data_IF_517807072949
#
_entry.id   IF_517807072949
#
_cell.length_a   1.000
_cell.length_b   1.000
_cell.length_c   1.000
_cell.angle_alpha   90.00
_cell.angle_beta   90.00
_cell.angle_gamma   90.00
#
_symmetry.space_group_name_H-M   'P 1'
#
loop_
_entity.id
_entity.type
_entity.pdbx_description
1 polymer ?
#
# COMPACT_ATOMS: atom_id res chain seq x y z
N UNK A 1 -64.66 -11.01 13.24
CA UNK A 1 -63.57 -9.95 13.85
C UNK A 1 -62.30 -10.03 13.13
N UNK A 2 -61.47 -9.01 12.71
CA UNK A 2 -60.12 -9.16 12.00
C UNK A 2 -59.40 -8.05 12.68
N UNK A 3 -58.51 -8.86 13.11
CA UNK A 3 -57.42 -8.44 13.88
C UNK A 3 -56.40 -7.62 12.67
N UNK A 4 -56.24 -6.15 12.74
CA UNK A 4 -55.24 -5.50 12.31
C UNK A 4 -54.15 -5.51 12.55
N UNK A 5 -52.75 -6.03 12.47
CA UNK A 5 -51.39 -6.41 12.72
C UNK A 5 -50.82 -4.93 12.08
N UNK A 6 -50.73 -4.06 13.34
CA UNK A 6 -49.92 -3.17 12.75
C UNK A 6 -48.74 -3.18 12.98
N UNK A 7 -47.57 -3.81 11.96
CA UNK A 7 -46.10 -3.60 11.88
C UNK A 7 -45.33 -1.95 12.00
N UNK A 8 -44.89 -2.03 13.49
CA UNK A 8 -44.17 -0.88 13.33
C UNK A 8 -43.04 -0.89 12.87
N UNK A 9 -42.45 -0.43 12.03
CA UNK A 9 -40.85 -0.16 11.11
C UNK A 9 -40.78 0.52 12.14
N UNK A 10 -39.80 0.47 13.07
CA UNK A 10 -38.91 1.54 13.48
C UNK A 10 -37.63 1.40 12.72
N UNK A 11 -37.32 2.39 11.89
CA UNK A 11 -36.13 2.82 11.05
C UNK A 11 -35.24 3.12 11.88
N UNK A 12 -34.73 2.39 12.04
CA UNK A 12 -33.08 2.74 13.08
C UNK A 12 -32.17 3.67 11.94
N UNK A 13 -32.58 5.02 11.54
CA UNK A 13 -31.88 5.92 10.80
C UNK A 13 -30.57 5.95 12.05
N UNK A 14 -29.20 5.08 11.66
CA UNK A 14 -28.11 5.36 11.86
C UNK A 14 -27.62 6.45 11.11
N UNK A 15 -27.42 7.33 12.22
CA UNK A 15 -27.05 8.94 11.92
C UNK A 15 -25.31 7.91 11.68
N UNK A 16 -25.03 8.53 10.31
CA UNK A 16 -23.30 8.45 10.77
C UNK A 16 -23.33 9.83 10.45
N UNK A 17 -22.48 9.92 11.57
CA UNK A 17 -21.71 11.15 12.31
C UNK A 17 -20.92 11.49 11.01
N UNK A 18 -20.79 12.31 10.07
CA UNK A 18 -19.51 12.71 9.14
C UNK A 18 -19.03 13.36 9.65
N UNK A 19 -18.13 12.80 10.16
CA UNK A 19 -17.02 13.26 10.98
C UNK A 19 -16.08 14.10 10.10
N UNK A 20 -15.71 15.48 10.08
CA UNK A 20 -14.83 15.89 9.46
C UNK A 20 -13.38 15.05 9.21
N UNK A 21 -12.97 15.27 7.50
CA UNK A 21 -11.56 13.91 7.29
C UNK A 21 -10.39 14.76 8.50
N UNK A 22 -9.74 13.63 8.90
CA UNK A 22 -8.10 13.88 9.61
C UNK A 22 -7.53 14.44 8.61
N UNK A 23 -6.69 15.36 8.70
CA UNK A 23 -5.17 15.56 7.72
C UNK A 23 -4.91 14.34 7.22
N UNK A 24 -4.70 13.49 7.68
CA UNK A 24 -4.26 12.23 7.85
C UNK A 24 -4.94 12.06 6.53
N UNK A 25 -5.61 11.51 6.54
CA UNK A 25 -6.94 10.84 5.87
C UNK A 25 -7.12 12.13 4.21
N UNK A 26 -6.84 13.17 4.60
CA UNK A 26 -6.90 14.06 3.23
C UNK A 26 -5.30 14.17 2.61
N UNK A 27 -4.57 13.33 2.98
CA UNK A 27 -3.09 13.01 2.55
C UNK A 27 -3.30 11.69 1.57
N UNK A 28 -3.67 11.45 2.31
CA UNK A 28 -3.76 9.66 2.06
C UNK A 28 -4.89 9.68 0.91
N UNK A 29 -5.98 10.50 0.93
CA UNK A 29 -6.59 10.69 -0.36
C UNK A 29 -5.75 10.97 -1.52
N UNK A 30 -5.08 12.18 -1.53
CA UNK A 30 -4.03 12.87 -2.29
C UNK A 30 -3.30 12.15 -3.14
N UNK A 31 -2.83 11.43 -2.16
CA UNK A 31 -1.59 10.49 -2.76
C UNK A 31 -2.07 9.25 -3.18
N UNK A 32 -3.12 8.95 -2.79
CA UNK A 32 -3.75 7.86 -4.01
C UNK A 32 -4.71 8.06 -5.34
N UNK A 33 -4.82 9.55 -5.21
CA UNK A 33 -5.35 10.18 -6.15
C UNK A 33 -4.44 10.63 -7.20
N UNK A 34 -3.13 11.09 -6.85
CA UNK A 34 -2.07 11.25 -7.41
C UNK A 34 -1.33 9.82 -7.91
N UNK A 35 -1.42 8.75 -7.42
CA UNK A 35 -1.11 7.64 -7.87
C UNK A 35 -2.20 7.11 -8.99
N UNK A 36 -3.31 7.27 -9.00
CA UNK A 36 -4.42 6.68 -10.37
C UNK A 36 -3.92 7.53 -11.07
N UNK A 37 -3.07 8.37 -11.31
CA UNK A 37 -3.57 9.24 -12.26
C UNK A 37 -2.06 8.50 -12.99
N UNK A 38 -0.98 8.10 -12.51
CA UNK A 38 0.29 7.83 -12.76
C UNK A 38 0.03 7.03 -14.68
N UNK A 39 1.17 7.96 -15.21
CA UNK A 39 0.89 6.61 -16.43
C UNK A 39 1.35 5.46 -16.34
N UNK A 40 1.22 4.37 -17.46
CA UNK A 40 2.07 3.05 -16.91
C UNK A 40 2.96 2.83 -17.77
N UNK A 41 3.72 1.95 -16.53
CA UNK A 41 5.69 2.04 -17.41
C UNK A 41 5.31 0.96 -17.13
N UNK A 42 6.47 0.21 -18.19
CA UNK A 42 7.07 -1.55 -18.25
C UNK A 42 7.25 -1.44 -16.64
N UNK A 43 7.17 -2.61 -15.80
CA UNK A 43 7.06 -2.97 -14.61
C UNK A 43 6.34 -2.14 -13.34
N UNK A 44 5.20 -1.58 -13.97
CA UNK A 44 4.52 -0.78 -13.38
C UNK A 44 3.54 -1.42 -12.74
N UNK A 45 2.92 -1.39 -11.17
CA UNK A 45 1.64 -1.62 -10.98
C UNK A 45 0.49 -2.01 -12.11
N UNK A 46 0.60 -1.27 -12.65
CA UNK A 46 -0.95 -0.70 -13.88
C UNK A 46 -0.38 -1.86 -15.19
N UNK A 47 0.69 -2.04 -15.54
CA UNK A 47 1.21 -3.08 -16.22
C UNK A 47 1.42 -4.82 -16.05
N UNK A 48 1.41 -4.90 -14.35
CA UNK A 48 1.85 -5.90 -14.43
C UNK A 48 -0.02 -6.66 -13.91
N UNK A 49 -0.42 -5.62 -13.80
CA UNK A 49 -2.38 -5.98 -13.09
C UNK A 49 -3.31 -6.53 -14.79
N UNK A 50 -2.26 -5.47 -16.16
CA UNK A 50 -3.15 -5.62 -17.24
C UNK A 50 -2.70 -6.56 -18.11
N UNK A 51 -1.32 -7.39 -17.42
CA UNK A 51 -0.59 -8.51 -18.23
C UNK A 51 -1.79 -9.95 -17.44
N UNK A 52 -1.91 -9.24 -16.47
CA UNK A 52 -3.49 -10.56 -15.69
C UNK A 52 -4.49 -10.45 -16.06
N UNK A 53 -4.95 -9.52 -17.07
CA UNK A 53 -5.88 -9.12 -17.43
C UNK A 53 -6.82 -8.16 -16.47
N UNK A 54 -6.47 -7.79 -15.52
CA UNK A 54 -6.74 -6.99 -14.23
C UNK A 54 -6.60 -5.40 -14.79
N UNK A 55 -8.15 -4.57 -14.75
CA UNK A 55 -8.04 -2.77 -15.13
C UNK A 55 -7.73 -2.16 -13.57
N UNK A 56 -6.39 -1.99 -12.92
CA UNK A 56 -6.18 -1.87 -11.25
C UNK A 56 -6.63 -0.46 -11.34
N UNK A 57 -6.78 0.73 -11.84
CA UNK A 57 -6.91 1.84 -11.82
C UNK A 57 -8.48 2.19 -11.67
N UNK A 58 -9.32 1.75 -11.71
CA UNK A 58 -11.00 1.64 -11.43
C UNK A 58 -11.36 1.20 -11.00
N UNK A 59 -10.29 -0.04 -10.41
CA UNK A 59 -10.90 -0.83 -8.70
C UNK A 59 -10.01 0.34 -7.20
N UNK A 60 -8.51 0.74 -8.16
CA UNK A 60 -8.22 2.13 -7.14
C UNK A 60 -8.69 3.19 -6.91
N UNK A 61 -9.67 4.01 -8.26
CA UNK A 61 -10.58 5.02 -7.43
C UNK A 61 -11.87 3.94 -6.91
N UNK A 62 -12.78 3.52 -7.20
CA UNK A 62 -13.68 2.97 -6.54
C UNK A 62 -13.37 2.62 -4.48
N UNK A 63 -11.99 2.53 -4.71
CA UNK A 63 -11.70 2.00 -3.17
C UNK A 63 -11.26 3.23 -2.46
N UNK A 64 -10.77 4.46 -3.52
CA UNK A 64 -10.84 5.90 -2.74
C UNK A 64 -11.96 6.41 -2.09
N UNK A 65 -12.75 6.17 -3.02
CA UNK A 65 -14.64 6.83 -2.89
C UNK A 65 -15.60 5.77 -2.40
N UNK A 66 -14.50 4.95 -1.41
CA UNK A 66 -15.22 3.78 0.05
C UNK A 66 -15.88 2.94 -0.35
N UNK A 67 -16.03 2.01 -1.91
CA UNK A 67 -16.12 1.03 -2.42
C UNK A 67 -15.85 -0.37 -1.66
N UNK A 68 -16.51 -0.73 -0.40
CA UNK A 68 -15.85 -1.89 0.12
C UNK A 68 -15.73 -3.29 -0.99
N UNK A 69 -16.17 -3.52 -2.25
CA UNK A 69 -16.12 -3.83 -3.02
C UNK A 69 -14.87 -3.94 -4.02
N UNK A 70 -14.47 -2.98 -4.00
CA UNK A 70 -13.10 -2.67 -4.67
C UNK A 70 -11.93 -3.04 -3.69
N UNK A 71 -12.63 -2.30 -2.50
CA UNK A 71 -11.47 -2.86 -1.36
C UNK A 71 -11.21 -4.07 -1.39
N UNK A 72 -11.99 -4.63 -1.12
CA UNK A 72 -11.69 -6.40 -0.94
C UNK A 72 -11.19 -7.05 -2.13
N UNK A 73 -11.40 -6.51 -3.16
CA UNK A 73 -10.64 -6.86 -4.74
C UNK A 73 -8.91 -6.43 -4.62
N UNK A 74 -9.01 -5.79 -3.98
CA UNK A 74 -7.22 -5.02 -4.07
C UNK A 74 -6.84 -5.87 -2.70
N UNK A 75 -7.10 -6.26 -1.68
CA UNK A 75 -6.94 -7.43 -1.00
C UNK A 75 -6.53 -8.56 -1.65
N UNK A 76 -6.82 -9.41 -2.20
CA UNK A 76 -6.86 -10.23 -3.18
C UNK A 76 -5.78 -10.46 -4.07
N UNK A 77 -5.00 -8.81 -4.73
CA UNK A 77 -4.26 -9.00 -5.48
C UNK A 77 -2.69 -9.32 -5.22
N UNK A 78 -2.02 -9.71 -5.83
CA UNK A 78 -0.46 -9.93 -5.84
C UNK A 78 0.38 -9.63 -6.57
N UNK A 79 1.53 -8.70 -6.52
CA UNK A 79 2.28 -8.41 -7.31
C UNK A 79 3.87 -8.37 -7.15
N UNK A 80 5.03 -8.14 -8.55
CA UNK A 80 5.98 -8.89 -7.70
C UNK A 80 7.01 -7.52 -8.01
N UNK A 81 8.32 -7.36 -7.52
CA UNK A 81 8.95 -6.53 -7.44
C UNK A 81 8.24 -5.18 -7.06
N UNK A 82 8.54 -4.12 -7.93
CA UNK A 82 8.20 -2.32 -8.15
C UNK A 82 6.64 -2.16 -7.71
N UNK A 83 6.04 -3.19 -8.64
CA UNK A 83 4.62 -3.59 -8.65
C UNK A 83 4.18 -3.89 -7.12
N UNK A 84 4.71 -4.83 -6.51
CA UNK A 84 4.06 -5.63 -4.71
C UNK A 84 4.61 -4.22 -4.19
N UNK A 85 5.71 -3.39 -3.99
CA UNK A 85 5.69 -2.33 -3.13
C UNK A 85 4.63 -1.20 -3.36
N UNK A 86 4.41 -0.40 -4.26
CA UNK A 86 3.52 0.20 -4.81
C UNK A 86 2.12 -0.51 -4.76
N UNK A 87 1.55 -1.54 -4.62
CA UNK A 87 0.55 -2.04 -3.89
C UNK A 87 0.21 -2.03 -2.46
N UNK A 88 1.37 -2.76 -1.92
CA UNK A 88 1.57 -2.60 -0.56
C UNK A 88 1.84 -0.84 0.05
N UNK A 89 2.15 -0.02 -0.63
CA UNK A 89 2.03 1.84 -0.35
C UNK A 89 0.51 1.71 -0.61
N UNK A 90 -0.06 1.37 -1.68
CA UNK A 90 -1.73 1.48 -2.02
C UNK A 90 -2.48 0.76 -0.74
N UNK A 91 -2.19 -0.18 0.00
CA UNK A 91 -3.01 -0.30 0.92
C UNK A 91 -3.12 -0.16 2.08
N UNK A 92 -1.58 0.56 2.65
CA UNK A 92 -1.44 1.22 3.71
C UNK A 92 -2.30 2.74 3.41
N UNK A 93 -2.08 3.22 2.63
CA UNK A 93 -2.85 4.77 2.59
C UNK A 93 -4.13 4.18 2.09
N UNK A 94 -4.63 3.19 1.61
CA UNK A 94 -6.33 3.13 1.69
C UNK A 94 -6.85 2.82 3.54
N UNK A 95 -5.78 1.93 4.01
CA UNK A 95 -6.40 2.03 5.58
C UNK A 95 -6.11 3.39 6.22
N UNK A 96 -5.21 4.23 6.04
CA UNK A 96 -5.51 5.82 6.77
C UNK A 96 -6.65 6.49 6.12
N UNK A 97 -7.07 6.22 4.76
CA UNK A 97 -8.23 6.94 4.50
C UNK A 97 -9.47 6.64 4.79
N UNK A 98 -9.35 5.17 5.04
CA UNK A 98 -10.47 4.07 5.69
C UNK A 98 -11.27 4.63 7.24
N UNK A 99 -9.64 4.34 7.47
CA UNK A 99 -9.76 4.77 9.59
C UNK A 99 -9.76 3.68 9.52
N UNK A 100 -9.05 2.68 11.08
CA UNK A 100 -9.10 1.55 11.79
C UNK A 100 -10.33 1.17 12.08
N UNK A 101 -11.49 2.00 12.15
CA UNK A 101 -12.70 1.26 12.35
C UNK A 101 -13.45 0.48 10.88
N UNK A 102 -13.50 1.34 10.03
CA UNK A 102 -14.26 1.00 8.72
C UNK A 102 -13.32 -0.09 8.01
N UNK A 103 -12.03 0.05 8.30
CA UNK A 103 -11.12 -0.65 7.15
C UNK A 103 -10.84 -1.70 7.71
N UNK A 104 -10.63 -1.88 9.52
CA UNK A 104 -10.46 -3.65 9.81
C UNK A 104 -11.98 -3.61 10.25
N UNK A 105 -13.00 -3.46 10.13
CA UNK A 105 -14.14 -4.53 9.43
C UNK A 105 -14.69 -5.22 8.28
N UNK A 106 -13.72 -4.55 7.05
CA UNK A 106 -13.67 -5.09 6.02
C UNK A 106 -12.33 -6.52 6.23
N UNK A 107 -11.17 -6.05 6.67
CA UNK A 107 -10.19 -7.04 6.77
C UNK A 107 -10.75 -8.10 7.19
N UNK A 108 -11.57 -8.12 9.00
CA UNK A 108 -12.17 -9.15 9.35
C UNK A 108 -13.14 -10.29 8.65
N UNK A 109 -14.03 -9.53 7.72
CA UNK A 109 -14.50 -10.54 6.85
C UNK A 109 -13.85 -11.21 6.04
N UNK A 110 -12.55 -11.14 5.66
CA UNK A 110 -11.77 -11.94 4.71
C UNK A 110 -11.09 -13.19 5.20
N UNK A 111 -11.01 -14.33 4.97
CA UNK A 111 -10.23 -15.41 5.44
C UNK A 111 -8.89 -15.18 5.57
N UNK A 112 -8.47 -16.10 6.55
CA UNK A 112 -7.32 -16.04 7.37
C UNK A 112 -6.37 -15.52 6.45
N UNK A 113 -5.86 -16.04 5.12
CA UNK A 113 -4.98 -16.20 4.43
C UNK A 113 -4.46 -14.62 3.70
N UNK A 114 -6.03 -13.88 3.86
CA UNK A 114 -6.05 -12.79 2.96
C UNK A 114 -5.56 -11.45 3.88
N UNK A 115 -6.54 -12.00 5.39
CA UNK A 115 -6.04 -10.95 6.34
C UNK A 115 -4.23 -11.03 6.72
N UNK A 116 -3.99 -12.09 6.74
CA UNK A 116 -2.47 -12.53 7.18
C UNK A 116 -1.93 -11.28 6.15
N UNK A 117 -1.71 -11.79 4.65
CA UNK A 117 -1.45 -11.06 3.22
C UNK A 117 -1.75 -9.58 3.51
N UNK A 118 -2.82 -8.55 3.84
CA UNK A 118 -3.09 -7.49 3.84
C UNK A 118 -2.29 -7.09 5.23
N UNK A 119 -2.41 -7.19 6.11
CA UNK A 119 -1.34 -7.17 7.49
C UNK A 119 0.18 -6.90 7.22
N UNK A 120 0.80 -8.00 6.40
CA UNK A 120 2.14 -7.99 6.02
C UNK A 120 2.38 -6.98 5.29
N UNK A 121 1.54 -6.62 3.99
CA UNK A 121 1.61 -6.15 3.06
C UNK A 121 1.73 -4.71 3.56
N UNK A 122 0.67 -4.16 4.55
CA UNK A 122 1.13 -2.87 5.14
C UNK A 122 2.17 -2.63 5.81
N UNK A 123 2.55 -3.59 7.07
CA UNK A 123 3.31 -3.42 7.78
C UNK A 123 5.19 -3.34 6.72
N UNK A 124 5.15 -4.36 5.36
CA UNK A 124 5.96 -3.94 4.67
C UNK A 124 6.02 -2.42 4.15
N UNK A 125 5.02 -2.16 3.98
CA UNK A 125 5.30 -0.44 3.33
C UNK A 125 5.53 0.44 4.48
N UNK A 126 5.13 0.13 5.71
CA UNK A 126 5.50 0.80 7.31
C UNK A 126 6.96 0.62 7.25
N UNK A 127 8.06 1.98 7.19
CA UNK A 127 9.17 1.44 8.23
C UNK A 127 8.90 2.25 9.26
N UNK A 128 7.84 2.91 10.09
CA UNK A 128 7.94 4.10 11.13
C UNK A 128 6.84 3.18 11.86
N UNK A 129 6.38 2.03 11.99
CA UNK A 129 5.52 1.41 12.96
C UNK A 129 4.24 1.96 13.62
N UNK A 130 3.55 3.14 12.97
CA UNK A 130 2.45 3.59 13.49
C UNK A 130 1.43 2.67 13.67
N UNK A 131 2.10 1.37 13.93
CA UNK A 131 0.52 0.57 14.39
C UNK A 131 0.01 0.74 15.61
N UNK A 132 0.31 1.30 16.23
CA UNK A 132 -0.54 1.58 17.90
C UNK A 132 -1.18 2.99 17.42
N UNK A 133 -1.45 3.53 16.32
CA UNK A 133 -2.64 4.52 15.56
C UNK A 133 -3.67 3.52 14.64
N UNK A 134 -3.66 2.25 14.40
CA UNK A 134 -4.10 1.14 13.90
C UNK A 134 -4.65 -0.03 14.54
N UNK A 135 -4.83 -0.55 16.03
CA UNK A 135 -4.62 -1.60 16.56
C UNK A 135 -5.90 -2.21 16.18
N UNK A 136 -6.67 -1.64 16.26
CA UNK A 136 -7.96 -2.76 15.60
C UNK A 136 -7.59 -3.57 14.16
N UNK A 137 -6.97 -2.73 12.87
CA UNK A 137 -6.53 -3.91 12.18
C UNK A 137 -5.31 -4.83 12.13
N UNK A 138 -4.57 -4.26 13.03
CA UNK A 138 -3.57 -4.98 13.55
C UNK A 138 -3.78 -5.69 14.23
N UNK A 139 -5.26 -6.15 14.99
CA UNK A 139 -5.97 -6.96 15.66
C UNK A 139 -6.26 -8.36 14.94
N UNK A 140 -6.48 -8.09 13.44
CA UNK A 140 -6.81 -9.17 12.58
C UNK A 140 -5.81 -10.21 12.28
N UNK A 141 -4.70 -9.94 12.34
CA UNK A 141 -3.74 -11.00 11.88
C UNK A 141 -2.30 -10.36 12.41
N UNK A 142 -2.27 -10.24 14.31
CA UNK A 142 -1.25 -10.33 14.80
C UNK A 142 0.26 -10.64 14.70
N UNK A 143 -0.18 -12.06 14.17
CA UNK A 143 0.79 -12.98 13.60
C UNK A 143 2.01 -12.79 12.81
N UNK A 144 1.14 -12.16 11.67
CA UNK A 144 1.69 -11.37 10.48
C UNK A 144 3.14 -10.35 10.68
N UNK A 145 3.09 -9.65 11.89
CA UNK A 145 4.01 -8.55 11.99
C UNK A 145 5.33 -9.57 12.72
N UNK A 146 4.84 -10.24 13.56
CA UNK A 146 5.90 -11.17 14.35
C UNK A 146 6.97 -12.20 13.62
N UNK A 147 6.58 -12.12 12.09
CA UNK A 147 7.33 -13.00 11.45
C UNK A 147 8.34 -12.33 10.73
N UNK A 148 8.74 -10.92 11.21
CA UNK A 148 10.41 -10.03 10.28
C UNK A 148 10.75 -10.31 11.00
N UNK A 149 12.15 -11.12 10.29
CA UNK A 149 13.87 -11.57 10.96
C UNK A 149 14.13 -10.02 11.97
N UNK A 150 14.44 -10.17 13.25
CA UNK A 150 15.13 -9.46 14.11
C UNK A 150 16.62 -8.87 13.24
N UNK A 151 16.89 -9.39 12.09
CA UNK A 151 18.14 -8.62 11.26
C UNK A 151 17.98 -7.60 10.36
N UNK A 152 16.09 -7.65 10.12
CA UNK A 152 15.76 -6.57 9.62
C UNK A 152 15.30 -5.33 10.02
N UNK A 153 14.75 -5.96 11.31
CA UNK A 153 14.19 -4.40 12.39
C UNK A 153 15.37 -3.68 12.53
N UNK A 154 16.64 -3.98 12.71
CA UNK A 154 17.92 -2.95 12.87
C UNK A 154 18.58 -2.51 11.85
N UNK A 155 18.35 -2.46 10.55
CA UNK A 155 18.85 -2.23 9.30
C UNK A 155 18.11 -1.17 8.34
N UNK A 156 16.89 -0.44 9.01
CA UNK A 156 15.97 0.58 8.48
C UNK A 156 16.97 1.76 9.07
N UNK A 157 18.29 1.91 9.76
CA UNK A 157 18.53 3.01 10.07
C UNK A 157 20.13 3.26 9.69
N UNK A 158 20.83 2.24 8.80
CA UNK A 158 21.95 2.93 8.23
C UNK A 158 21.74 3.65 6.97
N UNK A 159 22.37 4.67 6.93
CA UNK A 159 22.38 4.88 5.50
C UNK A 159 23.61 4.51 4.82
N UNK A 160 22.99 3.46 3.83
CA UNK A 160 24.30 3.07 3.07
C UNK A 160 25.44 3.76 2.75
N UNK A 161 26.37 3.82 3.90
CA UNK A 161 27.78 4.56 3.57
C UNK A 161 28.37 4.04 1.98
N UNK A 162 27.85 4.55 1.36
CA UNK A 162 28.23 4.51 -0.38
C UNK A 162 30.10 3.94 -0.36
N UNK A 163 30.81 3.01 -0.94
CA UNK A 163 32.08 3.24 -0.65
C UNK A 163 32.71 4.09 -1.75
N UNK A 164 33.67 4.84 -0.96
CA UNK A 164 34.47 5.93 -1.56
C UNK A 164 34.64 4.91 -2.93
N UNK A 165 35.13 5.58 -4.07
CA UNK A 165 35.62 4.98 -5.01
C UNK A 165 37.04 4.88 -5.01
N UNK A 166 37.48 3.99 -5.05
CA UNK A 166 38.96 4.26 -5.11
C UNK A 166 39.73 4.92 -5.58
N UNK A 167 40.13 5.77 -5.63
CA UNK A 167 41.29 6.77 -6.74
C UNK A 167 42.25 5.55 -7.48
N UNK A 168 42.14 4.67 -8.03
CA UNK A 168 43.38 4.41 -8.97
C UNK A 168 44.01 4.75 -9.36
N UNK A 169 45.11 5.83 -8.88
CA UNK A 169 45.65 6.58 -9.67
C UNK A 169 46.92 5.44 -10.55
N UNK A 170 46.48 5.08 -11.85
CA UNK A 170 46.86 4.44 -13.00
C UNK A 170 47.53 5.69 -13.74
N UNK A 171 48.69 5.50 -13.59
CA UNK A 171 49.65 5.95 -14.48
C UNK A 171 50.08 5.86 -15.88
N UNK A 172 48.87 6.38 -16.87
CA UNK A 172 48.98 6.16 -18.12
C UNK A 172 50.14 6.94 -18.74
N UNK A 173 51.14 6.22 -19.43
CA UNK A 173 52.51 6.72 -20.11
C UNK A 173 51.63 7.31 -21.36
N UNK A 174 52.37 8.69 -21.91
CA UNK A 174 52.13 9.67 -23.25
C UNK A 174 52.81 8.87 -24.22
N UNK A 175 52.06 9.00 -25.72
CA UNK A 175 52.83 8.05 -26.38
C UNK A 175 53.27 9.36 -27.26
N UNK A 176 54.31 9.00 -27.55
CA UNK A 176 55.35 10.00 -28.22
C UNK A 176 54.43 10.40 -29.74
N UNK A 177 54.66 11.28 -30.26
CA UNK A 177 54.45 12.18 -31.77
C UNK A 177 55.43 11.25 -32.45
N UNK A 178 55.31 10.67 -33.30
CA UNK A 178 55.64 10.37 -34.18
C UNK A 178 55.45 11.11 -35.79
N UNK A 179 56.32 12.37 -35.74
CA UNK A 179 56.41 12.78 -37.54
C UNK A 179 56.94 12.02 -38.65
N UNK A 180 55.62 12.10 -39.23
CA UNK A 180 56.02 11.52 -40.39
C UNK A 180 55.27 13.03 -41.82
N UNK A 181 56.63 13.19 -42.15
CA UNK A 181 56.37 13.86 -43.49
C UNK A 181 56.44 13.01 -44.26
N UNK A 182 55.39 13.24 -45.73
CA UNK A 182 55.22 12.97 -46.71
C UNK A 182 54.04 13.48 -47.44
#
# INVERSE_FOLDING_TARGET
>A
MKALLIALFTALSCSLASSEPTPSQIEAKRSLEEKAKMEEYRGSIYAQAKADGIDYRPILRSAIDLDQKALISLFAMKFMGEGSETHCANLKDLMKLWGDDQFSKVVTGQPAEIRDLVVSSIDYAWADQEWNLYPKTLATSPASITKRPEAERDGAGQPATRPEPKSEGGDKPQPEAEERSR
#
